data_IF_878051607094
#
_entry.id   IF_878051607094
#
_cell.length_a   1.000
_cell.length_b   1.000
_cell.length_c   1.000
_cell.angle_alpha   90.00
_cell.angle_beta   90.00
_cell.angle_gamma   90.00
#
_symmetry.space_group_name_H-M   'P 1'
#
loop_
_entity.id
_entity.type
_entity.pdbx_description
1 polymer ?
#
# COMPACT_ATOMS: atom_id res chain seq x y z
N UNK A 1 -17.37 -1.03 -6.31
CA UNK A 1 -16.20 -0.66 -6.47
C UNK A 1 -15.64 -1.62 -5.25
N UNK A 2 -14.54 -2.02 -6.13
CA UNK A 2 -13.57 -2.97 -5.03
C UNK A 2 -13.33 -2.74 -3.75
N UNK A 3 -13.46 -3.45 -2.51
CA UNK A 3 -12.82 -3.11 -1.18
C UNK A 3 -10.91 -2.01 -1.32
N UNK A 4 -10.32 -2.84 -2.34
CA UNK A 4 -8.83 -2.08 -3.06
C UNK A 4 -9.35 -0.90 -3.71
N UNK A 5 -10.01 -0.80 -4.74
CA UNK A 5 -10.16 0.57 -5.38
C UNK A 5 -10.50 2.12 -4.08
N UNK A 6 -11.26 1.81 -3.52
CA UNK A 6 -11.97 2.32 -1.87
C UNK A 6 -10.03 2.79 -1.08
N UNK A 7 -9.40 1.82 -0.97
CA UNK A 7 -7.79 1.63 -0.38
C UNK A 7 -7.24 2.92 -1.19
N UNK A 8 -7.30 2.04 -2.28
CA UNK A 8 -6.12 2.94 -3.39
C UNK A 8 -6.45 4.07 -3.08
N UNK A 9 -7.79 4.91 -3.53
CA UNK A 9 -8.67 5.93 -3.39
C UNK A 9 -8.24 6.76 -2.30
N UNK A 10 -7.85 6.16 -1.27
CA UNK A 10 -7.89 6.70 0.10
C UNK A 10 -6.45 7.10 0.65
N UNK A 11 -5.13 6.35 -0.34
CA UNK A 11 -3.78 6.17 0.05
C UNK A 11 -3.57 7.44 -1.14
N UNK A 12 -4.30 7.61 -2.36
CA UNK A 12 -3.59 8.50 -3.40
C UNK A 12 -4.29 10.29 -3.15
N UNK A 13 -5.22 9.97 -2.25
CA UNK A 13 -5.62 11.75 -2.13
C UNK A 13 -4.97 11.75 -0.71
N UNK A 14 -4.08 10.97 0.21
CA UNK A 14 -3.69 11.29 1.64
C UNK A 14 -2.29 12.33 1.35
N UNK A 15 -2.42 13.37 2.37
CA UNK A 15 -1.06 14.51 2.20
C UNK A 15 0.23 13.71 2.30
N UNK A 16 0.18 12.22 3.18
CA UNK A 16 1.20 11.47 3.46
C UNK A 16 0.42 9.98 3.33
N UNK A 17 0.76 9.26 1.89
CA UNK A 17 0.64 8.31 1.72
C UNK A 17 1.06 7.16 2.51
N UNK A 18 2.57 7.64 3.14
CA UNK A 18 3.08 6.32 3.33
C UNK A 18 2.40 6.34 5.40
N UNK A 19 1.91 7.75 5.85
CA UNK A 19 1.13 7.40 6.98
C UNK A 19 -0.36 6.83 6.89
N UNK A 20 -1.32 7.14 5.72
CA UNK A 20 -2.08 6.67 5.71
C UNK A 20 -1.84 5.47 5.48
N UNK A 21 -0.86 4.63 4.32
CA UNK A 21 -0.98 2.72 4.13
C UNK A 21 -0.60 2.62 5.76
N UNK A 22 0.13 3.14 6.55
CA UNK A 22 0.25 2.74 8.37
C UNK A 22 -1.07 2.53 8.81
N UNK A 23 -1.80 3.42 8.35
CA UNK A 23 -3.07 3.46 9.20
C UNK A 23 -4.07 2.52 8.78
N UNK A 24 -3.73 2.14 7.67
CA UNK A 24 -4.43 1.44 6.76
C UNK A 24 -4.42 -0.20 7.55
N UNK A 25 -3.01 -0.70 7.13
CA UNK A 25 -1.94 -1.52 7.53
C UNK A 25 -2.52 -2.45 8.95
N UNK A 26 -2.53 -1.47 10.33
CA UNK A 26 -2.91 -0.83 11.55
C UNK A 26 -4.54 -1.52 11.64
N UNK A 27 -5.16 -1.03 11.01
CA UNK A 27 -6.57 -1.35 10.81
C UNK A 27 -7.41 -2.43 10.50
N UNK A 28 -6.43 -3.07 9.65
CA UNK A 28 -6.98 -4.76 9.13
C UNK A 28 -6.00 -5.49 10.05
N UNK A 29 -5.32 -5.12 11.32
CA UNK A 29 -4.99 -6.17 11.93
C UNK A 29 -3.65 -6.62 11.61
N UNK A 30 -2.94 -5.62 10.77
CA UNK A 30 -1.03 -5.72 10.26
C UNK A 30 -1.01 -5.45 11.67
N UNK A 31 1.17 -5.64 11.64
CA UNK A 31 1.98 -4.67 12.17
C UNK A 31 2.68 -4.07 11.07
N UNK A 32 3.23 -2.53 11.84
CA UNK A 32 4.07 -2.00 10.87
C UNK A 32 5.11 -1.53 11.93
N UNK A 33 6.40 -1.63 11.19
CA UNK A 33 7.59 -1.63 11.43
C UNK A 33 8.19 -0.26 11.51
N UNK A 34 8.43 0.54 12.42
CA UNK A 34 8.76 2.31 12.10
C UNK A 34 10.39 1.37 11.16
N UNK A 35 11.09 2.45 11.01
CA UNK A 35 11.87 2.58 9.55
C UNK A 35 13.24 2.79 10.68
N UNK A 36 13.09 3.16 11.92
CA UNK A 36 14.16 3.77 12.67
C UNK A 36 15.22 2.82 12.62
N UNK A 37 16.48 2.58 12.19
CA UNK A 37 17.63 1.57 12.40
C UNK A 37 17.38 0.29 10.97
N UNK A 38 16.07 0.54 10.69
CA UNK A 38 15.84 -0.59 9.63
C UNK A 38 17.38 -0.65 8.38
N UNK A 39 18.34 -1.61 8.22
CA UNK A 39 18.57 -1.91 6.96
C UNK A 39 18.26 -2.83 5.74
N UNK A 40 17.92 -2.73 4.68
CA UNK A 40 17.57 -3.45 3.82
C UNK A 40 16.40 -3.14 3.33
N UNK A 41 15.56 -4.46 2.41
CA UNK A 41 14.47 -4.04 2.28
C UNK A 41 13.08 -3.58 2.59
N UNK A 42 12.21 -3.20 2.26
CA UNK A 42 11.08 -2.81 3.14
C UNK A 42 10.05 -3.05 2.13
N UNK A 43 8.79 -3.87 2.99
CA UNK A 43 7.63 -4.72 2.60
C UNK A 43 6.35 -3.87 3.49
N UNK A 44 5.60 -3.68 2.07
CA UNK A 44 4.31 -2.71 2.32
C UNK A 44 2.89 -4.30 2.10
N UNK A 45 2.70 -4.99 2.95
CA UNK A 45 1.75 -6.39 2.47
C UNK A 45 0.28 -5.32 3.28
N UNK A 46 -0.47 -5.16 2.32
CA UNK A 46 -2.11 -4.72 2.34
C UNK A 46 -3.12 -4.84 1.50
N UNK A 47 -4.05 -5.36 1.33
CA UNK A 47 -5.36 -5.48 0.57
C UNK A 47 -4.73 -7.25 -0.57
N UNK A 48 -3.91 -7.95 0.24
CA UNK A 48 -3.04 -8.46 -0.64
C UNK A 48 -2.09 -8.53 -1.42
N UNK A 49 -2.11 -7.48 -1.62
CA UNK A 49 -0.55 -6.92 -2.75
C UNK A 49 0.48 -6.73 -1.92
N UNK A 50 1.53 -6.84 -2.25
CA UNK A 50 2.61 -6.74 -1.30
C UNK A 50 3.72 -5.88 -2.89
N UNK A 51 4.18 -4.42 -2.10
CA UNK A 51 4.75 -3.58 -2.32
C UNK A 51 6.34 -3.52 -1.90
N UNK A 52 7.41 -3.07 -2.69
CA UNK A 52 9.07 -4.00 -2.03
C UNK A 52 9.70 -2.24 -2.28
N UNK A 53 10.27 -2.39 -1.58
CA UNK A 53 11.51 -0.89 -2.38
C UNK A 53 12.88 -0.60 -0.93
N UNK A 54 14.05 -0.03 -1.35
CA UNK A 54 14.77 0.28 -0.47
C UNK A 54 14.89 1.19 0.76
N UNK A 55 13.76 1.57 0.45
CA UNK A 55 12.28 2.58 1.33
C UNK A 55 10.98 2.44 1.98
N UNK A 56 10.64 2.75 2.74
CA UNK A 56 9.34 2.58 3.09
C UNK A 56 8.43 3.22 2.13
N UNK A 57 8.40 4.66 1.60
CA UNK A 57 8.50 5.22 0.42
C UNK A 57 8.58 4.64 -0.70
N UNK A 58 9.38 4.16 -1.33
CA UNK A 58 9.55 3.16 -2.12
C UNK A 58 8.75 1.78 -2.21
N UNK A 59 8.71 1.40 -1.11
CA UNK A 59 7.99 0.25 -1.01
C UNK A 59 6.03 0.67 -1.26
N UNK A 60 5.68 2.03 -1.03
CA UNK A 60 4.38 2.11 -0.73
C UNK A 60 4.19 2.51 -2.37
N UNK A 61 4.97 2.99 -2.81
CA UNK A 61 5.06 3.81 -4.25
C UNK A 61 4.86 2.28 -5.70
N UNK A 62 5.43 1.37 -5.02
CA UNK A 62 5.36 0.24 -5.74
C UNK A 62 3.91 -0.53 -5.11
N UNK A 63 3.44 -0.75 -4.20
CA UNK A 63 2.63 -0.96 -3.87
C UNK A 63 1.17 -0.23 -4.65
N UNK A 64 1.59 1.46 -4.56
CA UNK A 64 0.52 2.07 -5.14
C UNK A 64 0.34 1.71 -6.95
N UNK A 65 1.55 1.31 -7.47
CA UNK A 65 1.33 0.84 -8.62
C UNK A 65 0.59 -0.30 -9.20
N UNK A 66 0.92 -1.49 -7.89
CA UNK A 66 0.23 -2.87 -8.12
C UNK A 66 -1.02 -2.55 -8.22
N UNK A 67 -1.53 -1.69 -7.33
CA UNK A 67 -2.88 -1.25 -6.37
C UNK A 67 -3.97 -0.76 -7.74
N UNK A 68 -2.95 -0.08 -8.52
CA UNK A 68 -3.72 0.51 -9.97
C UNK A 68 -3.77 -0.62 -10.63
N UNK A 69 -2.81 -1.20 -11.20
CA UNK A 69 -2.81 -2.43 -12.20
C UNK A 69 -4.24 -3.27 -11.29
N UNK A 70 -4.36 -3.71 -10.23
CA UNK A 70 -5.29 -4.72 -10.17
C UNK A 70 -6.80 -3.87 -10.07
N UNK A 71 -6.99 -3.12 -9.66
CA UNK A 71 -8.37 -1.90 -10.45
C UNK A 71 -8.42 -1.94 -11.25
N UNK A 72 -7.55 -1.66 -12.76
CA UNK A 72 -7.59 -1.81 -13.79
C UNK A 72 -7.88 -3.07 -14.24
N UNK A 73 -7.69 -4.04 -14.13
CA UNK A 73 -7.51 -5.45 -14.27
C UNK A 73 -9.24 -5.94 -14.27
N UNK A 74 -9.56 -5.19 -12.23
CA UNK A 74 -11.00 -5.71 -12.13
C UNK A 74 -12.17 -5.14 -12.92
N UNK A 75 -11.87 -3.69 -13.55
CA UNK A 75 -12.23 -2.85 -14.27
C UNK A 75 -12.54 -3.60 -15.99
N UNK A 76 -11.64 -4.36 -16.45
CA UNK A 76 -12.05 -5.37 -17.55
C UNK A 76 -12.76 -6.53 -17.26
N UNK A 77 -12.73 -6.96 -16.53
CA UNK A 77 -13.29 -8.02 -16.39
C UNK A 77 -14.29 -8.12 -15.80
N UNK A 78 -14.97 -7.19 -15.41
CA UNK A 78 -17.01 -6.50 -14.97
C UNK A 78 -17.26 -6.41 -16.20
#
# INVERSE_FOLDING_TARGET
MTEIATVLAQVQNAPDPVAAVKRLVLAHGGHWCDPENAQGLFEVQLMGLTGIGPSVVAAVDDWLMQAKDTVFEDAQAS
#
